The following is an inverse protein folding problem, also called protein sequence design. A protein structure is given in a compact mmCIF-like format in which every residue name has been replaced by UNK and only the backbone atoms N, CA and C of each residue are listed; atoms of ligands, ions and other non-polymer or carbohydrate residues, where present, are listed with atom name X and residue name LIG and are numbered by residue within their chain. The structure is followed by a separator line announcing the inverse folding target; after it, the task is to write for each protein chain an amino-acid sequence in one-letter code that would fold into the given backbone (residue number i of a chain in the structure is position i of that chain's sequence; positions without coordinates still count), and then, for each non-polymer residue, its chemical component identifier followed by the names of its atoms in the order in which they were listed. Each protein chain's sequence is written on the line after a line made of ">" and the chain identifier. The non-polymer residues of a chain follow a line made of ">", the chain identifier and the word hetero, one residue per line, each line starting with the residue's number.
data_IF_026044865473
#
_entry.id   IF_026044865473
#
_cell.length_a   1.000
_cell.length_b   1.000
_cell.length_c   1.000
_cell.angle_alpha   90.00
_cell.angle_beta   90.00
_cell.angle_gamma   90.00
#
_symmetry.space_group_name_H-M   'P 1'
#
loop_
_entity.id
_entity.type
_entity.pdbx_description
1 polymer ?
#
# COMPACT_ATOMS: atom_id res chain seq x y z
N UNK A 1 0.82 8.81 10.78
CA UNK A 1 0.49 7.05 10.61
C UNK A 1 -0.53 7.54 11.46
N UNK A 2 -1.69 6.80 10.68
CA UNK A 2 -3.23 6.62 11.31
C UNK A 2 -3.11 5.69 12.25
N UNK A 3 -3.63 6.08 13.50
CA UNK A 3 -4.80 5.16 14.46
C UNK A 3 -5.61 4.16 13.72
N UNK A 4 -5.62 3.58 14.18
CA UNK A 4 -7.07 2.30 14.03
C UNK A 4 -8.06 3.05 14.38
N UNK A 5 -8.74 2.69 13.05
CA UNK A 5 -9.95 4.19 13.91
C UNK A 5 -10.90 5.49 13.31
N UNK A 6 -9.84 5.94 13.01
CA UNK A 6 -9.52 7.59 12.42
C UNK A 6 -10.50 7.58 11.11
N UNK A 7 -11.12 8.29 11.00
CA UNK A 7 -11.90 8.67 9.87
C UNK A 7 -10.98 9.15 8.58
N UNK A 8 -11.38 8.57 7.29
CA UNK A 8 -10.69 8.42 6.50
C UNK A 8 -11.40 8.95 4.70
N UNK A 9 -11.06 9.43 3.92
CA UNK A 9 -11.57 9.29 2.44
C UNK A 9 -12.16 7.81 1.91
N UNK A 10 -12.84 7.45 2.17
CA UNK A 10 -12.90 5.93 2.09
C UNK A 10 -13.71 5.55 0.01
N UNK A 11 -14.40 7.38 -0.01
CA UNK A 11 -15.32 6.86 -1.13
C UNK A 11 -14.38 7.32 -2.40
N UNK A 12 -15.40 7.33 -3.77
CA UNK A 12 -14.98 7.63 -5.15
C UNK A 12 -15.21 9.00 -4.94
N UNK A 13 -15.48 9.73 -4.26
CA UNK A 13 -15.02 11.58 -3.98
C UNK A 13 -14.56 11.93 -3.00
N UNK A 14 -14.04 12.60 -2.95
CA UNK A 14 -13.01 13.78 -1.91
C UNK A 14 -14.11 14.48 -1.30
N UNK A 15 -14.61 14.24 0.00
CA UNK A 15 -16.31 15.40 0.35
C UNK A 15 -15.03 15.91 1.32
N UNK A 16 -13.88 15.08 1.91
CA UNK A 16 -13.48 16.18 2.69
C UNK A 16 -11.53 16.17 2.31
N UNK A 17 -11.05 16.95 1.72
CA UNK A 17 -9.49 16.98 1.89
C UNK A 17 -8.83 16.94 2.63
N UNK A 18 -8.87 17.40 4.55
CA UNK A 18 -8.54 17.24 5.07
C UNK A 18 -7.78 15.77 5.63
N UNK A 19 -8.94 15.11 5.01
CA UNK A 19 -8.76 13.60 5.59
C UNK A 19 -7.31 12.80 5.07
N UNK A 20 -7.07 11.68 5.30
CA UNK A 20 -6.22 11.09 4.79
C UNK A 20 -6.64 10.11 3.80
N UNK A 21 -6.50 10.20 2.32
CA UNK A 21 -6.44 9.58 1.27
C UNK A 21 -6.00 7.65 1.72
N UNK A 22 -4.92 7.66 2.08
CA UNK A 22 -4.24 6.33 2.12
C UNK A 22 -4.08 5.77 3.64
N UNK A 23 -4.55 5.07 3.67
CA UNK A 23 -4.89 3.73 5.17
C UNK A 23 -4.19 2.59 5.05
N UNK A 24 -3.19 2.56 6.05
CA UNK A 24 -2.27 0.83 6.16
C UNK A 24 -3.24 0.20 6.92
N UNK A 25 -3.08 -1.44 5.84
CA UNK A 25 -3.83 -2.39 6.11
C UNK A 25 -2.97 -3.28 6.80
N UNK A 26 -1.68 -3.67 6.36
CA UNK A 26 -0.33 -4.50 7.16
C UNK A 26 1.00 -4.13 6.43
N UNK A 27 2.21 -4.59 7.29
CA UNK A 27 3.00 -4.39 6.71
C UNK A 27 3.90 -5.48 7.71
N UNK A 28 4.87 -5.64 6.69
CA UNK A 28 5.72 -7.15 6.80
C UNK A 28 7.19 -6.71 6.12
N UNK A 29 8.42 -7.25 7.61
CA UNK A 29 9.53 -6.43 7.27
C UNK A 29 10.68 -7.73 7.57
N UNK A 30 11.67 -8.03 5.84
CA UNK A 30 12.55 -8.80 6.01
C UNK A 30 13.90 -7.87 5.80
N UNK A 31 14.58 -7.97 6.63
CA UNK A 31 16.13 -7.54 6.14
C UNK A 31 16.06 -6.12 6.13
N UNK A 32 16.36 -5.63 5.06
CA UNK A 32 16.22 -3.88 4.69
C UNK A 32 14.92 -3.83 3.34
N UNK A 33 13.79 -5.04 3.73
CA UNK A 33 12.90 -4.79 2.52
C UNK A 33 11.80 -4.75 3.55
N UNK A 34 10.92 -3.63 3.48
CA UNK A 34 9.65 -3.54 3.55
C UNK A 34 8.27 -3.45 2.59
N UNK A 35 7.42 -4.50 3.08
CA UNK A 35 6.75 -4.70 2.22
C UNK A 35 5.01 -4.10 2.92
N UNK A 36 4.49 -3.31 2.30
CA UNK A 36 3.44 -2.53 2.78
C UNK A 36 2.05 -2.81 1.95
N UNK A 37 0.97 -3.18 2.84
CA UNK A 37 -0.15 -3.55 1.60
C UNK A 37 -1.25 -1.80 2.51
N UNK A 38 -1.52 -0.94 1.85
CA UNK A 38 -2.65 0.27 2.16
C UNK A 38 -4.12 0.16 1.22
N UNK A 39 -5.19 0.71 1.31
CA UNK A 39 -5.50 1.45 0.67
C UNK A 39 -5.67 2.86 0.13
N UNK A 40 -6.30 3.41 -0.87
CA UNK A 40 -6.28 4.50 -1.38
C UNK A 40 -7.52 4.81 -1.39
N UNK A 41 -8.56 5.62 -1.10
CA UNK A 41 -9.62 6.03 -1.43
C UNK A 41 -8.94 7.50 -2.28
N UNK A 42 -10.46 8.40 -2.95
CA UNK A 42 -10.03 9.58 -4.10
C UNK A 42 -11.02 9.18 -4.94
N UNK A 43 -10.65 9.46 -6.29
CA UNK A 43 -11.76 9.04 -7.68
C UNK A 43 -11.95 7.51 -7.86
N UNK A 44 -11.11 6.78 -6.78
CA UNK A 44 -11.15 5.18 -6.55
C UNK A 44 -10.85 4.82 -5.72
N UNK A 45 -12.09 3.75 -5.33
CA UNK A 45 -10.96 3.12 -3.91
C UNK A 45 -10.40 2.06 -4.66
N UNK A 46 -9.16 2.04 -4.05
CA UNK A 46 -7.81 0.80 -4.73
C UNK A 46 -7.30 0.51 -3.76
N UNK A 47 -6.55 -0.67 -3.96
CA UNK A 47 -5.39 -1.42 -2.68
C UNK A 47 -4.19 -1.44 -3.83
N UNK A 48 -3.14 -1.14 -2.77
CA UNK A 48 -1.64 -1.07 -3.35
C UNK A 48 -1.12 -2.19 -2.73
N UNK A 49 0.07 -2.47 -3.36
CA UNK A 49 0.81 -3.41 -2.67
C UNK A 49 2.45 -2.57 -3.01
N UNK A 50 3.31 -1.85 -1.98
CA UNK A 50 4.77 -1.61 -2.32
C UNK A 50 5.85 -2.38 -1.17
N UNK A 51 6.95 -2.40 -2.26
CA UNK A 51 8.07 -3.19 -1.61
C UNK A 51 9.23 -2.08 -1.37
N UNK A 52 9.59 -1.58 -0.50
CA UNK A 52 10.61 -0.50 -0.16
C UNK A 52 11.62 -1.31 0.52
N UNK A 53 13.35 -0.63 0.18
CA UNK A 53 14.00 -0.91 0.33
C UNK A 53 14.78 0.00 1.43
N UNK A 54 15.11 -0.02 2.18
CA UNK A 54 15.55 1.05 3.23
C UNK A 54 17.32 -0.13 4.10
N UNK A 55 17.85 0.98 3.49
CA UNK A 55 19.87 0.23 3.90
C UNK A 55 19.79 0.82 5.20
N UNK A 56 20.47 0.63 6.04
CA UNK A 56 21.23 0.87 7.18
C UNK A 56 22.05 2.33 6.88
N UNK A 57 21.60 2.68 7.67
CA UNK A 57 22.37 4.39 7.12
C UNK A 57 21.34 5.23 6.78
N UNK A 58 20.68 4.50 5.72
CA UNK A 58 20.18 5.69 4.71
C UNK A 58 18.91 6.50 5.69
N UNK A 59 18.68 7.50 5.20
CA UNK A 59 17.56 8.13 5.76
C UNK A 59 16.04 7.97 4.94
N UNK A 60 16.36 7.79 3.70
CA UNK A 60 15.04 7.03 2.95
C UNK A 60 14.83 6.03 2.58
N UNK A 61 13.67 5.81 2.25
CA UNK A 61 13.27 4.38 1.90
C UNK A 61 13.00 4.48 -0.24
N UNK A 62 13.62 3.69 -0.58
CA UNK A 62 13.98 3.82 -1.75
C UNK A 62 12.74 2.66 -2.41
N UNK A 63 11.50 2.96 -3.29
CA UNK A 63 10.74 2.24 -3.62
C UNK A 63 11.16 1.56 -4.47
N UNK A 64 11.07 -0.45 -4.88
CA UNK A 64 11.66 -0.89 -5.45
C UNK A 64 10.77 -1.86 -6.34
N UNK A 65 9.65 -1.88 -5.82
CA UNK A 65 8.59 -2.60 -7.08
C UNK A 65 7.23 -1.97 -6.06
N UNK A 66 6.02 -2.19 -6.85
CA UNK A 66 4.97 -1.88 -6.50
C UNK A 66 4.10 -2.11 -7.61
N UNK A 67 2.47 -2.38 -6.70
CA UNK A 67 1.23 -3.14 -7.58
C UNK A 67 -0.01 -2.69 -6.93
N UNK A 68 -1.09 -2.59 -7.82
CA UNK A 68 -2.14 -2.53 -7.68
C UNK A 68 -2.62 -4.37 -7.27
N UNK A 69 -3.64 -4.98 -6.22
CA UNK A 69 -4.14 -5.82 -6.06
C UNK A 69 -5.70 -5.19 -5.32
N UNK A 70 -6.27 -6.90 -4.81
CA UNK A 70 -7.57 -7.02 -3.70
C UNK A 70 -6.89 -6.40 -2.42
N UNK A 71 -7.93 -6.53 -1.70
CA UNK A 71 -7.58 -6.36 -0.33
C UNK A 71 -7.64 -7.52 0.64
N UNK A 72 -6.02 -7.60 0.49
CA UNK A 72 -4.92 -9.19 0.84
C UNK A 72 -5.55 -8.42 2.25
N UNK A 73 -5.68 -9.49 3.12
CA UNK A 73 -5.95 -9.63 4.50
C UNK A 73 -4.41 -10.01 5.22
N UNK A 74 -3.67 -10.58 4.38
CA UNK A 74 -2.41 -10.89 5.31
C UNK A 74 -1.33 -11.18 4.17
N UNK A 75 0.18 -11.58 4.51
CA UNK A 75 1.14 -11.07 3.43
C UNK A 75 0.95 -12.54 2.94
N UNK A 76 0.20 -13.69 3.74
CA UNK A 76 0.47 -15.24 2.99
C UNK A 76 -0.97 -15.11 1.94
N UNK A 77 -2.07 -14.44 1.92
CA UNK A 77 -2.52 -13.62 0.63
C UNK A 77 -2.36 -12.87 -0.28
N UNK A 78 -1.37 -11.98 0.09
CA UNK A 78 -0.28 -11.43 -0.72
C UNK A 78 0.67 -12.16 -2.07
N UNK A 79 1.08 -13.10 -1.56
CA UNK A 79 2.34 -14.05 -2.02
C UNK A 79 0.91 -15.07 -2.76
N UNK A 80 -0.03 -15.12 -2.41
CA UNK A 80 -0.72 -16.45 -3.11
C UNK A 80 -0.83 -15.75 -4.48
N UNK A 81 -1.50 -14.44 -4.66
CA UNK A 81 -2.06 -13.36 -5.20
C UNK A 81 -0.88 -12.86 -6.24
N UNK A 82 0.33 -12.90 -6.19
CA UNK A 82 1.84 -12.35 -6.40
C UNK A 82 2.06 -13.62 -7.62
N UNK A 83 2.02 -14.63 -6.83
CA UNK A 83 2.17 -16.30 -7.43
C UNK A 83 1.38 -16.30 -8.41
N UNK A 84 0.33 -16.31 -8.47
CA UNK A 84 -1.08 -16.38 -9.68
C UNK A 84 -1.43 -15.66 -10.51
N UNK A 85 -0.20 -14.17 -10.58
CA UNK A 85 -0.57 -13.18 -11.55
C UNK A 85 -1.75 -12.25 -10.62
N UNK A 86 -2.16 -12.31 -9.84
CA UNK A 86 -3.17 -11.22 -9.81
C UNK A 86 -3.19 -9.71 -9.25
N UNK A 87 -1.75 -9.53 -9.42
CA UNK A 87 -1.32 -8.30 -9.22
C UNK A 87 -1.15 -7.32 -10.53
N UNK A 88 -1.68 -6.08 -10.59
CA UNK A 88 -1.27 -4.76 -11.90
C UNK A 88 -0.09 -4.55 -11.56
N UNK A 89 1.23 -4.31 -12.01
CA UNK A 89 2.23 -3.77 -11.58
C UNK A 89 2.96 -3.00 -12.73
N UNK A 90 1.89 -2.79 -13.67
CA UNK A 90 2.39 -2.17 -15.08
C UNK A 90 2.37 -0.55 -14.99
N UNK A 91 1.29 0.14 -13.56
CA UNK A 91 1.21 1.41 -13.41
C UNK A 91 2.49 2.10 -12.53
N UNK A 92 2.78 2.76 -12.87
CA UNK A 92 4.02 3.77 -12.19
C UNK A 92 2.89 5.11 -11.82
N UNK A 93 2.80 4.55 -10.31
CA UNK A 93 1.90 5.53 -9.34
C UNK A 93 3.06 6.27 -8.46
N UNK A 94 2.55 7.90 -8.42
CA UNK A 94 3.29 8.68 -7.23
C UNK A 94 3.01 8.26 -6.49
N UNK A 95 3.94 7.18 -5.53
CA UNK A 95 4.01 6.86 -4.39
C UNK A 95 4.39 7.85 -3.23
#
# INVERSE_FOLDING_TARGET
>A
MQTRGQKWNATDAILDPTLPSKRLIWAEVDGEYYVVHYERGGIAHTFHMLVAKLANGEAKPKVVWSAIGGPFKDYAAFLDALRNGKLDDRLDYAH
#
